data_IF_555212616400
#
_entry.id   IF_555212616400
#
_cell.length_a   1.000
_cell.length_b   1.000
_cell.length_c   1.000
_cell.angle_alpha   90.00
_cell.angle_beta   90.00
_cell.angle_gamma   90.00
#
_symmetry.space_group_name_H-M   'P 1'
#
loop_
_entity.id
_entity.type
_entity.pdbx_description
1 polymer ?
#
# COMPACT_ATOMS: atom_id res chain seq x y z
N UNK A 1 -63.35 22.29 -29.75
CA UNK A 1 -64.04 22.47 -28.34
C UNK A 1 -63.01 22.62 -27.14
N UNK A 2 -63.12 23.27 -26.83
CA UNK A 2 -62.86 23.59 -25.19
C UNK A 2 -61.76 22.77 -24.53
N UNK A 3 -60.69 23.27 -24.23
CA UNK A 3 -60.33 23.45 -23.03
C UNK A 3 -59.37 22.56 -22.16
N UNK A 4 -58.16 23.10 -21.75
CA UNK A 4 -57.93 23.70 -20.07
C UNK A 4 -57.41 21.78 -19.95
N UNK A 5 -55.77 21.99 -18.90
CA UNK A 5 -55.17 23.31 -18.50
C UNK A 5 -53.96 22.76 -17.33
N UNK A 6 -52.69 22.78 -18.17
CA UNK A 6 -51.38 23.54 -16.65
C UNK A 6 -51.09 22.70 -15.76
N UNK A 7 -50.10 22.69 -15.30
CA UNK A 7 -49.01 23.85 -15.07
C UNK A 7 -47.91 22.73 -14.78
N UNK A 8 -46.25 22.93 -15.30
CA UNK A 8 -45.34 22.91 -14.72
C UNK A 8 -43.92 23.98 -15.17
N UNK A 9 -43.68 24.66 -14.46
CA UNK A 9 -42.94 26.29 -14.61
C UNK A 9 -41.63 25.94 -14.57
N UNK A 10 -40.57 25.92 -15.85
CA UNK A 10 -39.42 25.87 -15.96
C UNK A 10 -38.87 27.93 -15.62
N UNK A 11 -39.00 27.68 -14.20
CA UNK A 11 -37.82 28.93 -13.95
C UNK A 11 -36.35 29.12 -14.37
N UNK A 12 -36.39 30.09 -15.68
CA UNK A 12 -35.10 30.44 -16.05
C UNK A 12 -34.71 31.18 -14.98
N UNK A 13 -34.05 30.68 -14.13
CA UNK A 13 -32.62 31.68 -13.59
C UNK A 13 -31.54 32.08 -14.32
N UNK A 14 -31.70 32.86 -15.16
CA UNK A 14 -30.75 33.38 -16.13
C UNK A 14 -29.40 34.51 -14.80
N UNK A 15 -28.51 34.33 -15.07
CA UNK A 15 -27.51 35.36 -13.99
C UNK A 15 -27.00 35.03 -12.55
N UNK A 16 -26.29 33.93 -13.41
CA UNK A 16 -24.46 33.61 -12.03
C UNK A 16 -23.74 33.83 -13.14
N UNK A 17 -23.00 35.40 -12.57
CA UNK A 17 -21.56 36.21 -13.16
C UNK A 17 -20.67 35.00 -12.87
N UNK A 18 -20.63 33.96 -13.96
CA UNK A 18 -18.54 33.77 -13.87
C UNK A 18 -17.72 34.69 -14.14
N UNK A 19 -17.36 35.12 -12.77
CA UNK A 19 -16.40 35.89 -12.60
C UNK A 19 -15.31 34.83 -13.12
N UNK A 20 -14.63 35.35 -14.18
CA UNK A 20 -13.36 34.59 -15.14
C UNK A 20 -12.72 35.41 -14.00
N UNK A 21 -12.28 34.77 -13.07
CA UNK A 21 -10.52 34.68 -12.34
C UNK A 21 -10.01 34.10 -13.09
N UNK A 22 -8.49 34.69 -13.01
CA UNK A 22 -7.65 34.19 -13.76
C UNK A 22 -7.19 32.84 -13.51
N UNK A 23 -7.11 31.98 -15.25
CA UNK A 23 -7.19 31.07 -14.85
C UNK A 23 -5.99 30.28 -13.65
N UNK A 24 -5.99 29.25 -12.84
CA UNK A 24 -4.78 29.06 -12.01
C UNK A 24 -3.74 28.23 -12.95
N UNK A 25 -2.76 28.82 -13.24
CA UNK A 25 -1.36 27.41 -13.58
C UNK A 25 -0.81 27.36 -12.76
N UNK A 26 -0.50 25.82 -13.11
CA UNK A 26 -0.10 24.78 -12.06
C UNK A 26 1.91 25.35 -12.02
N UNK A 27 2.56 25.90 -13.06
CA UNK A 27 3.78 26.07 -13.06
C UNK A 27 4.06 27.33 -12.61
N UNK A 28 2.87 28.01 -12.43
CA UNK A 28 3.33 29.79 -11.76
C UNK A 28 2.67 29.69 -9.98
N UNK A 29 1.38 28.95 -10.14
CA UNK A 29 1.12 29.40 -8.89
C UNK A 29 0.54 28.37 -7.79
N UNK A 30 0.76 27.24 -8.05
CA UNK A 30 0.67 25.66 -7.60
C UNK A 30 1.93 25.46 -7.20
N UNK A 31 2.57 25.21 -8.03
CA UNK A 31 4.19 24.26 -7.92
C UNK A 31 5.32 25.25 -6.87
N UNK A 32 4.92 26.25 -6.86
CA UNK A 32 6.02 26.82 -5.71
C UNK A 32 5.18 26.89 -4.37
N UNK A 33 4.15 26.60 -4.19
CA UNK A 33 3.23 26.59 -2.97
C UNK A 33 3.86 24.84 -2.83
N UNK A 34 3.55 24.22 -3.44
CA UNK A 34 3.63 22.25 -3.30
C UNK A 34 5.24 22.37 -3.10
N UNK A 35 6.44 22.86 -3.92
CA UNK A 35 7.67 22.88 -3.56
C UNK A 35 8.07 23.56 -1.80
N UNK A 36 7.55 24.60 -1.68
CA UNK A 36 7.87 25.18 -0.41
C UNK A 36 7.24 24.17 0.99
N UNK A 37 6.03 23.43 0.77
CA UNK A 37 5.35 23.13 2.26
C UNK A 37 4.97 21.91 2.14
N UNK A 38 5.50 21.17 1.04
CA UNK A 38 4.66 19.84 0.68
C UNK A 38 5.71 19.07 0.75
N UNK A 39 7.14 19.54 -0.27
CA UNK A 39 8.17 18.73 -0.96
C UNK A 39 9.27 17.93 0.23
N UNK A 40 8.92 18.11 1.18
CA UNK A 40 9.55 17.93 2.64
C UNK A 40 9.53 16.90 3.25
N UNK A 41 8.15 16.37 2.28
CA UNK A 41 7.63 15.30 2.74
C UNK A 41 6.74 14.40 1.28
N UNK A 42 6.94 15.24 0.65
CA UNK A 42 6.41 14.19 -0.77
C UNK A 42 6.86 14.82 -2.42
N UNK A 43 8.15 15.44 -1.65
CA UNK A 43 8.89 15.72 -3.04
C UNK A 43 9.86 14.68 -3.68
N UNK A 44 10.77 14.88 -4.09
CA UNK A 44 11.77 13.85 -4.92
C UNK A 44 12.57 13.12 -3.36
N UNK A 45 13.18 13.66 -2.67
CA UNK A 45 13.71 13.36 -1.70
C UNK A 45 13.41 12.14 -0.81
N UNK A 46 11.95 13.33 -0.07
CA UNK A 46 11.17 12.24 0.94
C UNK A 46 9.60 11.82 0.89
N UNK A 47 9.38 11.13 0.92
CA UNK A 47 8.22 10.69 0.52
C UNK A 47 7.28 9.99 2.03
N UNK A 48 5.90 10.27 2.32
CA UNK A 48 5.32 9.67 3.29
C UNK A 48 3.75 8.91 2.66
N UNK A 49 3.40 8.10 2.69
CA UNK A 49 2.66 7.02 2.54
C UNK A 49 2.52 6.77 0.89
N UNK A 50 4.34 6.38 0.02
CA UNK A 50 4.24 6.50 -1.40
C UNK A 50 3.66 8.00 -1.91
N UNK A 51 3.12 9.02 -1.68
CA UNK A 51 2.65 9.77 -2.17
C UNK A 51 3.51 11.21 -2.78
N UNK A 52 3.84 11.73 -4.11
CA UNK A 52 4.70 12.10 -4.83
C UNK A 52 4.39 13.47 -5.80
N UNK A 53 4.35 14.58 -4.73
CA UNK A 53 4.40 15.90 -5.70
C UNK A 53 4.62 16.29 -6.88
N UNK A 54 6.20 15.73 -7.04
CA UNK A 54 7.09 16.10 -8.24
C UNK A 54 6.29 16.01 -9.77
N UNK A 55 5.89 14.77 -9.29
CA UNK A 55 5.21 13.85 -10.74
C UNK A 55 3.89 13.82 -10.70
N UNK A 56 3.41 14.44 -12.15
CA UNK A 56 1.90 14.22 -12.30
C UNK A 56 1.24 12.32 -12.03
N UNK A 57 1.93 12.03 -12.80
CA UNK A 57 1.30 10.61 -12.41
C UNK A 57 1.29 9.75 -10.97
N UNK A 58 2.61 10.16 -10.48
CA UNK A 58 2.54 9.95 -9.04
C UNK A 58 1.73 10.68 -8.17
N UNK A 59 1.05 12.24 -8.32
CA UNK A 59 0.51 13.01 -7.86
C UNK A 59 -0.95 12.89 -8.03
N UNK A 60 -1.24 11.78 -8.40
CA UNK A 60 -2.98 11.51 -8.58
C UNK A 60 -3.33 10.04 -8.05
N UNK A 61 -2.12 9.53 -7.61
CA UNK A 61 -2.53 8.69 -6.85
C UNK A 61 -1.75 8.31 -5.47
N UNK A 62 -2.72 7.96 -4.63
CA UNK A 62 -2.11 7.99 -3.64
C UNK A 62 -1.42 6.41 -3.17
N UNK A 63 -0.24 6.22 -2.17
CA UNK A 63 0.25 5.00 -2.28
C UNK A 63 -0.85 3.64 -1.67
N UNK A 64 -2.35 3.47 -1.81
CA UNK A 64 -3.33 2.56 -1.41
C UNK A 64 -4.01 2.36 -2.82
N UNK A 65 -3.82 3.50 -3.85
CA UNK A 65 -4.56 2.98 -5.08
C UNK A 65 -5.59 4.44 -5.08
N UNK A 66 -5.64 4.93 -3.90
CA UNK A 66 -6.68 6.02 -3.74
C UNK A 66 -6.40 7.63 -4.63
N UNK A 67 -7.60 7.91 -5.02
CA UNK A 67 -7.13 8.93 -6.26
C UNK A 67 -6.75 10.41 -5.27
N UNK A 68 -5.04 10.33 -5.44
CA UNK A 68 -5.13 11.60 -4.43
C UNK A 68 -5.58 12.82 -5.17
N UNK A 69 -5.51 13.11 -5.93
CA UNK A 69 -5.67 14.58 -6.98
C UNK A 69 -7.26 13.81 -7.83
N UNK A 70 -8.30 14.01 -7.85
CA UNK A 70 -9.31 14.02 -8.78
C UNK A 70 -9.52 15.77 -9.56
N UNK A 71 -9.16 15.26 -10.89
CA UNK A 71 -9.09 16.33 -11.86
C UNK A 71 -10.86 16.95 -11.53
N UNK A 72 -11.17 18.31 -11.65
CA UNK A 72 -12.50 18.75 -11.52
C UNK A 72 -12.81 18.53 -10.30
N UNK A 73 -12.24 17.78 -9.16
CA UNK A 73 -13.66 17.45 -8.02
C UNK A 73 -12.63 18.04 -6.80
N UNK A 74 -12.30 18.59 -6.61
CA UNK A 74 -11.42 19.08 -5.19
C UNK A 74 -12.24 17.94 -4.22
N UNK A 75 -13.54 18.44 -4.03
CA UNK A 75 -13.98 17.96 -2.64
C UNK A 75 -13.76 16.46 -2.55
N UNK A 76 -14.09 15.73 -3.53
CA UNK A 76 -13.30 14.30 -3.54
C UNK A 76 -11.59 14.25 -3.48
N UNK A 77 -10.77 15.20 -4.07
CA UNK A 77 -9.08 14.89 -3.50
C UNK A 77 -8.77 14.86 -2.07
N UNK A 78 -8.41 13.30 -2.17
CA UNK A 78 -7.75 13.20 -0.66
C UNK A 78 -7.01 14.27 -0.82
N UNK A 79 -6.01 15.08 -1.35
CA UNK A 79 -5.05 15.54 -0.92
C UNK A 79 -5.94 17.20 -0.78
N UNK A 80 -6.59 18.00 -1.61
CA UNK A 80 -7.43 18.67 -1.02
C UNK A 80 -8.03 18.69 0.49
N UNK A 81 -8.74 17.47 0.71
CA UNK A 81 -9.53 17.52 2.09
C UNK A 81 -8.40 17.62 3.18
N UNK A 82 -7.23 17.14 3.19
CA UNK A 82 -5.89 16.97 3.76
C UNK A 82 -5.04 18.04 4.24
N UNK A 83 -5.33 19.34 3.08
CA UNK A 83 -4.78 20.54 3.26
C UNK A 83 -5.62 21.61 4.17
N UNK A 84 -7.10 21.26 3.70
CA UNK A 84 -7.92 22.09 4.10
C UNK A 84 -8.79 21.84 5.60
N UNK A 85 -8.06 20.44 6.12
CA UNK A 85 -7.84 20.14 7.58
C UNK A 85 -9.82 19.56 7.60
N UNK A 86 -10.12 19.26 6.43
CA UNK A 86 -11.33 18.78 6.46
C UNK A 86 -11.53 16.86 6.30
N UNK A 87 -10.51 16.41 6.94
CA UNK A 87 -10.34 15.28 6.84
C UNK A 87 -9.35 14.34 8.21
N UNK A 88 -10.10 13.06 8.77
CA UNK A 88 -9.50 12.58 9.82
C UNK A 88 -7.86 12.33 10.09
N UNK A 89 -7.21 12.38 10.96
CA UNK A 89 -6.01 12.79 10.82
C UNK A 89 -5.20 14.29 10.65
N UNK A 90 -3.72 14.41 11.17
CA UNK A 90 -3.48 15.40 11.64
C UNK A 90 -3.51 16.26 10.16
N UNK A 91 -3.77 17.24 9.99
CA UNK A 91 -3.62 19.07 9.26
C UNK A 91 -2.19 18.66 8.62
N UNK A 92 -2.38 18.18 6.79
CA UNK A 92 -1.18 18.21 6.05
C UNK A 92 -0.88 19.77 6.03
N UNK A 93 0.64 19.87 5.59
CA UNK A 93 1.94 19.75 5.66
C UNK A 93 1.83 19.22 7.16
N UNK A 94 3.06 18.75 7.75
CA UNK A 94 3.16 18.34 9.11
C UNK A 94 4.00 19.79 9.66
N UNK A 95 4.45 20.62 8.50
CA UNK A 95 5.33 22.18 8.77
C UNK A 95 4.07 23.25 9.45
N UNK A 96 3.23 22.86 9.46
CA UNK A 96 2.24 23.46 9.44
C UNK A 96 1.03 24.08 8.53
N UNK A 97 -0.25 24.23 8.85
CA UNK A 97 -1.42 24.84 8.16
C UNK A 97 -1.14 25.54 6.81
N UNK A 98 -1.73 25.59 5.50
CA UNK A 98 -1.35 26.01 4.54
C UNK A 98 -1.89 27.34 4.74
N UNK A 99 -2.13 28.91 4.07
CA UNK A 99 -3.04 29.93 4.23
C UNK A 99 -4.18 29.28 3.41
N UNK A 100 -5.26 30.13 4.19
CA UNK A 100 -6.40 30.05 3.32
C UNK A 100 -6.43 31.12 1.83
N UNK A 101 -5.69 31.25 1.60
CA UNK A 101 -5.07 31.68 -0.06
C UNK A 101 -4.25 30.49 -0.76
N UNK A 102 -3.08 30.09 0.05
CA UNK A 102 -2.59 28.66 -0.98
C UNK A 102 -3.60 27.40 -1.00
N UNK A 103 -4.26 27.50 0.13
CA UNK A 103 -5.30 26.22 -0.18
C UNK A 103 -6.35 26.58 -1.52
N UNK A 104 -6.77 28.23 -1.46
CA UNK A 104 -7.47 28.55 -2.13
C UNK A 104 -7.28 28.18 -3.82
N UNK A 105 -6.06 28.45 -3.89
CA UNK A 105 -5.53 28.39 -5.53
C UNK A 105 -5.25 27.44 -5.79
N UNK A 106 -4.66 25.83 -5.00
CA UNK A 106 -4.65 24.52 -4.96
C UNK A 106 -6.19 24.02 -5.48
N UNK A 107 -6.87 24.47 -4.44
CA UNK A 107 -8.39 23.95 -4.34
C UNK A 107 -8.94 24.32 -5.98
N UNK A 108 -8.73 25.81 -6.32
CA UNK A 108 -9.38 26.40 -8.03
C UNK A 108 -8.34 25.80 -8.93
N UNK A 109 -6.95 25.26 -8.46
CA UNK A 109 -6.45 24.77 -9.86
C UNK A 109 -7.25 22.84 -9.47
N UNK A 110 -7.19 22.61 -9.06
CA UNK A 110 -7.89 21.39 -8.78
C UNK A 110 -9.13 20.90 -9.74
N UNK A 111 -10.39 22.30 -9.34
CA UNK A 111 -11.44 22.32 -9.88
C UNK A 111 -11.71 22.71 -11.17
N UNK A 112 -10.05 23.31 -11.83
CA UNK A 112 -10.26 23.40 -13.33
C UNK A 112 -9.33 22.59 -14.05
N UNK A 113 -9.75 21.36 -13.68
CA UNK A 113 -9.48 19.79 -14.23
C UNK A 113 -7.66 19.47 -13.90
N UNK A 114 -7.38 19.85 -12.89
CA UNK A 114 -6.09 19.88 -12.11
C UNK A 114 -4.94 19.86 -13.39
N UNK A 115 -5.03 20.97 -13.81
CA UNK A 115 -4.56 20.60 -15.48
C UNK A 115 -2.54 20.86 -15.39
N UNK A 116 -1.94 20.02 -14.99
CA UNK A 116 -0.58 20.07 -14.81
C UNK A 116 -0.24 19.40 -16.62
N UNK A 117 0.93 20.33 -17.04
CA UNK A 117 1.46 20.42 -17.86
C UNK A 117 2.18 19.14 -18.42
N UNK A 118 1.60 18.27 -19.21
CA UNK A 118 2.49 17.05 -19.53
C UNK A 118 3.62 17.31 -19.69
N UNK A 119 4.66 16.93 -18.75
CA UNK A 119 6.21 17.33 -18.42
C UNK A 119 6.67 16.52 -20.05
N UNK A 120 7.63 17.41 -20.16
CA UNK A 120 8.18 16.81 -21.72
C UNK A 120 9.10 15.51 -20.85
N UNK A 121 8.73 14.02 -21.20
CA UNK A 121 9.35 13.03 -20.44
C UNK A 121 10.64 13.74 -20.74
N UNK A 122 10.97 13.73 -19.25
CA UNK A 122 12.51 14.24 -18.95
C UNK A 122 13.56 13.83 -19.86
N UNK A 123 14.03 14.48 -20.99
CA UNK A 123 15.53 14.17 -21.61
C UNK A 123 16.41 13.27 -20.74
N UNK A 124 15.80 11.90 -21.64
CA UNK A 124 17.06 10.85 -20.20
C UNK A 124 17.90 11.61 -20.10
N UNK A 125 18.60 11.81 -18.54
CA UNK A 125 19.69 12.66 -18.42
C UNK A 125 20.94 11.84 -18.65
N UNK A 126 21.19 10.59 -19.77
CA UNK A 126 22.04 9.78 -20.44
C UNK A 126 21.86 10.00 -21.97
N UNK A 127 22.65 9.86 -22.40
CA UNK A 127 22.74 9.30 -23.84
C UNK A 127 21.76 8.07 -23.96
N UNK A 128 21.27 7.91 -24.90
CA UNK A 128 20.50 6.11 -25.20
C UNK A 128 21.31 5.58 -26.23
N UNK A 129 21.49 4.54 -25.88
CA UNK A 129 22.10 3.82 -26.65
C UNK A 129 21.06 2.78 -27.22
N UNK A 130 21.27 2.89 -28.63
CA UNK A 130 19.90 2.43 -29.54
C UNK A 130 19.80 0.78 -29.68
N UNK A 131 21.20 0.40 -29.80
CA UNK A 131 21.60 -1.10 -30.15
C UNK A 131 21.27 -2.05 -28.94
N UNK A 132 20.89 -1.45 -27.51
CA UNK A 132 20.32 -2.40 -26.44
C UNK A 132 18.93 -2.56 -26.30
N UNK A 133 18.05 -2.33 -27.29
CA UNK A 133 16.80 -2.45 -27.32
C UNK A 133 16.96 -3.95 -28.28
N UNK A 134 17.49 -4.03 -29.47
CA UNK A 134 18.01 -5.22 -29.96
C UNK A 134 18.38 -6.67 -28.94
N UNK A 135 19.52 -6.06 -28.40
CA UNK A 135 20.50 -7.11 -27.21
C UNK A 135 19.40 -7.54 -26.40
N UNK A 136 18.25 -6.47 -25.86
CA UNK A 136 16.94 -7.13 -24.71
C UNK A 136 16.76 -8.15 -24.91
N UNK A 137 15.93 -8.52 -26.55
CA UNK A 137 15.55 -9.28 -27.42
C UNK A 137 16.36 -10.82 -26.99
N UNK A 138 17.61 -10.81 -27.06
CA UNK A 138 18.44 -12.19 -26.63
C UNK A 138 18.00 -12.43 -25.80
N UNK A 139 17.83 -11.27 -24.12
CA UNK A 139 17.48 -11.87 -23.18
C UNK A 139 16.25 -13.02 -22.75
N UNK A 140 15.23 -12.34 -23.57
CA UNK A 140 13.93 -13.51 -23.61
C UNK A 140 14.11 -14.23 -24.34
N UNK A 141 14.95 -14.38 -26.08
CA UNK A 141 15.24 -15.76 -26.42
C UNK A 141 15.81 -15.94 -26.08
N UNK A 142 16.71 -16.41 -24.12
CA UNK A 142 17.74 -17.24 -23.78
C UNK A 142 19.38 -17.19 -24.75
N UNK A 143 19.41 -16.05 -25.42
CA UNK A 143 20.70 -16.11 -26.50
C UNK A 143 21.83 -15.90 -25.87
N UNK A 144 22.12 -15.67 -24.36
CA UNK A 144 23.01 -15.24 -23.93
C UNK A 144 24.53 -15.31 -24.49
N UNK A 145 25.04 -16.34 -25.27
CA UNK A 145 26.15 -16.29 -26.03
C UNK A 145 26.14 -15.07 -27.26
N UNK A 146 25.25 -14.62 -27.63
CA UNK A 146 25.20 -13.81 -28.82
C UNK A 146 25.33 -12.49 -27.90
N UNK A 147 24.51 -12.32 -26.85
CA UNK A 147 25.05 -10.95 -26.12
C UNK A 147 26.42 -10.82 -25.38
N UNK A 148 26.78 -12.02 -25.05
CA UNK A 148 28.40 -11.98 -24.37
C UNK A 148 29.24 -11.87 -25.38
N UNK A 149 28.96 -11.90 -26.59
CA UNK A 149 29.89 -11.87 -27.89
C UNK A 149 29.73 -10.14 -28.36
N UNK A 150 28.78 -9.93 -27.61
CA UNK A 150 28.56 -8.39 -28.71
C UNK A 150 28.94 -7.64 -27.26
N UNK A 151 29.21 -7.72 -26.03
CA UNK A 151 29.51 -6.93 -24.92
C UNK A 151 31.13 -7.40 -24.82
N UNK A 152 31.75 -8.26 -25.09
CA UNK A 152 32.99 -8.48 -25.51
C UNK A 152 33.54 -7.87 -26.48
N UNK A 153 32.82 -7.22 -27.78
CA UNK A 153 33.58 -6.72 -28.92
C UNK A 153 33.30 -5.39 -28.80
N UNK A 154 32.20 -4.76 -27.78
CA UNK A 154 32.03 -3.01 -27.11
C UNK A 154 31.90 -3.38 -25.78
N UNK A 155 32.57 -3.39 -25.01
CA UNK A 155 32.72 -3.41 -23.52
C UNK A 155 31.45 -2.33 -22.71
N UNK A 156 31.63 -1.14 -23.84
CA UNK A 156 30.70 0.51 -23.28
C UNK A 156 29.25 -0.16 -22.92
N UNK A 157 28.69 -1.64 -23.83
CA UNK A 157 27.33 -1.91 -24.05
C UNK A 157 27.40 -2.49 -22.74
N UNK A 158 28.10 -2.53 -21.70
CA UNK A 158 27.51 -2.73 -20.17
C UNK A 158 27.31 -1.98 -19.16
N UNK A 159 27.52 -1.00 -19.68
CA UNK A 159 27.22 0.60 -18.83
C UNK A 159 26.29 1.23 -19.62
N UNK A 160 26.01 1.04 -20.55
CA UNK A 160 24.76 1.49 -21.69
C UNK A 160 23.82 1.04 -21.63
N UNK A 161 22.46 2.04 -21.65
CA UNK A 161 21.28 2.50 -21.16
C UNK A 161 20.37 3.14 -22.21
N UNK A 162 19.18 2.45 -22.77
CA UNK A 162 17.90 2.63 -23.56
C UNK A 162 17.76 3.87 -23.24
N UNK A 163 16.23 4.04 -24.59
CA UNK A 163 15.43 5.13 -24.63
C UNK A 163 14.73 5.67 -23.14
N UNK A 164 14.56 3.93 -22.11
CA UNK A 164 13.84 3.93 -20.78
C UNK A 164 14.92 4.04 -19.50
N UNK A 165 15.85 4.13 -20.11
CA UNK A 165 17.29 4.33 -19.00
C UNK A 165 17.59 2.94 -18.60
N UNK A 166 17.00 1.65 -19.09
CA UNK A 166 17.04 -0.07 -18.82
C UNK A 166 18.40 -0.50 -19.03
N UNK A 167 19.03 -1.06 -18.63
CA UNK A 167 20.44 -2.14 -19.07
C UNK A 167 20.50 -3.21 -19.12
N UNK A 168 21.22 -3.75 -19.66
CA UNK A 168 21.63 -5.03 -19.70
C UNK A 168 21.19 -6.03 -18.35
N UNK A 169 22.08 -5.34 -17.41
CA UNK A 169 22.24 -6.09 -16.13
C UNK A 169 20.49 -5.91 -15.48
N UNK A 170 19.72 -4.88 -15.51
CA UNK A 170 18.48 -5.06 -15.33
C UNK A 170 18.16 -6.52 -16.59
N UNK A 171 17.64 -6.22 -17.87
CA UNK A 171 17.53 -7.06 -18.15
C UNK A 171 18.16 -9.12 -17.59
N UNK A 172 19.06 -8.73 -17.28
CA UNK A 172 19.56 -9.94 -16.46
C UNK A 172 18.76 -10.37 -15.00
N UNK A 173 18.87 -9.23 -14.64
CA UNK A 173 17.81 -9.62 -13.08
C UNK A 173 16.56 -10.40 -13.16
N UNK A 174 16.00 -9.99 -14.51
CA UNK A 174 14.70 -10.04 -14.92
C UNK A 174 14.84 -12.08 -15.87
N UNK A 175 14.97 -11.43 -16.87
CA UNK A 175 15.55 -12.75 -17.60
C UNK A 175 16.43 -13.70 -17.81
N UNK A 176 17.75 -13.43 -17.08
CA UNK A 176 19.04 -14.02 -16.40
C UNK A 176 19.04 -15.25 -15.76
N UNK A 177 20.27 -15.61 -15.22
CA UNK A 177 20.79 -16.43 -14.59
C UNK A 177 21.43 -15.83 -13.55
N UNK A 178 21.62 -16.26 -12.37
CA UNK A 178 23.04 -15.77 -11.58
C UNK A 178 24.16 -15.45 -11.72
N UNK A 179 24.52 -16.62 -12.72
CA UNK A 179 25.80 -16.51 -13.69
C UNK A 179 25.84 -15.08 -14.59
N UNK A 180 24.75 -14.96 -15.08
CA UNK A 180 24.70 -13.85 -16.29
C UNK A 180 24.45 -12.40 -15.63
N UNK A 181 23.85 -12.06 -14.34
CA UNK A 181 24.50 -11.24 -13.36
C UNK A 181 25.97 -10.52 -13.00
N UNK A 182 26.08 -11.88 -12.60
CA UNK A 182 27.66 -12.35 -12.28
C UNK A 182 28.68 -11.41 -13.37
N UNK A 183 28.57 -11.94 -14.54
CA UNK A 183 29.03 -11.69 -15.46
C UNK A 183 29.10 -10.25 -16.13
N UNK A 184 28.06 -9.79 -15.77
CA UNK A 184 27.56 -8.26 -16.25
C UNK A 184 28.27 -7.46 -15.35
N UNK A 185 28.29 -7.66 -14.04
CA UNK A 185 28.72 -6.72 -12.85
C UNK A 185 30.66 -7.38 -13.08
N UNK A 186 31.29 -8.25 -13.79
CA UNK A 186 32.75 -8.19 -14.22
C UNK A 186 32.88 -7.67 -14.99
N UNK A 187 32.30 -7.13 -15.86
CA UNK A 187 31.95 -6.48 -17.07
C UNK A 187 31.78 -4.92 -17.02
N UNK A 188 31.88 -4.50 -15.45
CA UNK A 188 31.85 -3.13 -14.91
C UNK A 188 30.38 -2.97 -14.83
N UNK A 189 28.99 -3.46 -15.01
CA UNK A 189 27.80 -3.18 -15.31
C UNK A 189 27.75 -2.43 -13.82
N UNK A 190 26.67 -1.27 -13.83
CA UNK A 190 26.55 -0.42 -12.41
C UNK A 190 25.08 -1.05 -11.72
N UNK A 191 25.09 -1.56 -10.27
CA UNK A 191 24.20 -2.39 -9.89
C UNK A 191 22.96 -1.03 -9.31
N UNK A 192 23.30 -0.29 -9.50
CA UNK A 192 22.84 1.29 -8.74
C UNK A 192 21.69 2.11 -9.83
N UNK A 193 22.23 1.92 -11.25
CA UNK A 193 21.36 2.27 -12.38
C UNK A 193 20.10 2.47 -12.08
N UNK A 194 18.69 3.05 -12.07
CA UNK A 194 17.51 3.00 -12.20
C UNK A 194 16.79 3.14 -13.51
N UNK A 195 16.16 2.56 -13.63
CA UNK A 195 14.98 3.08 -15.30
C UNK A 195 14.34 4.30 -15.08
N UNK A 196 13.08 4.46 -16.17
CA UNK A 196 12.52 5.78 -16.28
C UNK A 196 11.60 5.28 -14.92
N UNK A 197 10.95 4.40 -14.40
CA UNK A 197 10.45 4.05 -13.20
C UNK A 197 10.95 4.28 -11.75
N UNK A 198 12.32 3.92 -12.32
CA UNK A 198 13.36 4.40 -10.73
C UNK A 198 13.57 2.79 -10.22
N UNK A 199 12.86 1.67 -10.69
CA UNK A 199 13.42 0.18 -10.62
C UNK A 199 14.69 0.40 -10.98
N UNK A 200 15.76 -0.87 -10.06
CA UNK A 200 17.06 -0.97 -10.06
C UNK A 200 17.54 -2.72 -10.55
N UNK A 201 18.28 -2.66 -11.11
CA UNK A 201 18.35 -4.41 -10.96
C UNK A 201 18.19 -5.01 -9.83
N UNK A 202 18.72 -4.50 -8.39
CA UNK A 202 18.00 -5.62 -7.20
C UNK A 202 16.78 -5.49 -7.14
N UNK A 203 15.61 -4.62 -7.38
CA UNK A 203 14.25 -4.33 -7.32
C UNK A 203 13.54 -5.44 -8.47
N UNK A 204 14.25 -5.28 -9.38
CA UNK A 204 13.73 -6.10 -10.38
C UNK A 204 14.16 -8.15 -10.06
N UNK A 205 15.31 -8.32 -9.36
CA UNK A 205 15.57 -9.81 -9.25
C UNK A 205 14.71 -10.39 -7.96
N UNK A 206 14.25 -9.43 -7.08
CA UNK A 206 13.77 -9.81 -5.73
C UNK A 206 12.94 -11.79 -5.67
N UNK A 207 12.58 -11.88 -6.98
CA UNK A 207 11.91 -13.64 -6.89
C UNK A 207 13.16 -14.66 -6.90
N UNK A 208 14.66 -14.10 -7.30
CA UNK A 208 15.28 -15.25 -7.27
C UNK A 208 16.45 -14.79 -6.23
N UNK A 209 16.91 -15.33 -4.97
CA UNK A 209 17.81 -15.21 -4.20
C UNK A 209 19.22 -15.48 -4.56
N UNK A 210 19.82 -15.87 -6.00
CA UNK A 210 20.94 -16.21 -6.17
C UNK A 210 21.07 -15.14 -7.22
N UNK A 211 20.24 -14.58 -7.68
CA UNK A 211 20.51 -13.12 -8.04
C UNK A 211 20.12 -11.75 -7.38
N UNK A 212 19.45 -12.01 -6.47
CA UNK A 212 19.44 -10.97 -5.63
C UNK A 212 20.91 -11.31 -4.37
N UNK A 213 21.73 -12.21 -4.01
CA UNK A 213 22.69 -12.50 -3.66
C UNK A 213 23.85 -12.17 -4.61
N UNK A 214 23.58 -11.77 -5.81
CA UNK A 214 25.22 -11.81 -6.70
C UNK A 214 25.22 -10.11 -6.96
N UNK A 215 23.74 -9.43 -6.97
CA UNK A 215 24.03 -8.18 -7.01
C UNK A 215 23.99 -7.33 -6.07
N UNK A 216 23.86 -7.96 -4.51
CA UNK A 216 24.14 -7.72 -3.30
C UNK A 216 26.01 -7.13 -3.03
N UNK A 217 26.42 -8.72 -3.52
CA UNK A 217 27.69 -8.91 -3.43
C UNK A 217 28.35 -7.52 -4.49
N UNK A 218 27.68 -7.87 -5.89
CA UNK A 218 28.23 -6.68 -6.71
C UNK A 218 28.23 -5.07 -6.34
N UNK A 219 27.50 -4.79 -5.14
CA UNK A 219 27.44 -3.35 -4.31
C UNK A 219 26.10 -2.67 -4.52
N UNK A 220 24.98 -3.80 -5.28
CA UNK A 220 24.03 -2.90 -4.76
C UNK A 220 23.28 -2.48 -4.00
N UNK A 221 22.47 -1.19 -3.72
CA UNK A 221 22.07 -0.65 -2.92
C UNK A 221 21.07 -1.15 -1.94
N UNK A 222 21.46 -1.96 -1.32
CA UNK A 222 20.22 -2.31 -0.33
C UNK A 222 18.91 -1.89 -0.20
N UNK A 223 19.17 -0.25 0.20
CA UNK A 223 18.48 0.94 0.54
C UNK A 223 18.05 2.01 -0.64
N UNK A 224 18.42 1.71 -1.55
CA UNK A 224 17.55 2.42 -2.96
C UNK A 224 16.05 2.50 -2.95
N UNK A 225 15.98 3.65 -3.72
CA UNK A 225 14.26 3.98 -3.48
C UNK A 225 13.69 3.87 -5.21
N UNK A 226 12.53 3.22 -5.61
CA UNK A 226 12.25 3.35 -6.90
C UNK A 226 11.48 4.86 -6.69
N UNK A 227 10.99 5.01 -8.18
CA UNK A 227 10.35 5.90 -8.55
C UNK A 227 8.48 6.31 -7.32
N UNK A 228 8.39 5.47 -6.91
CA UNK A 228 7.63 5.53 -5.67
C UNK A 228 7.60 5.03 -4.59
N UNK A 229 9.39 5.28 -4.12
CA UNK A 229 9.55 5.27 -3.13
C UNK A 229 9.70 3.68 -2.17
N UNK A 230 8.73 2.97 -2.91
CA UNK A 230 9.62 1.63 -2.46
C UNK A 230 11.45 1.32 -2.09
N UNK A 231 11.49 0.33 -1.66
CA UNK A 231 12.74 -0.19 -1.30
C UNK A 231 12.99 -1.75 -1.61
N UNK A 232 13.64 -2.44 -1.95
CA UNK A 232 13.78 -3.78 -2.41
C UNK A 232 13.25 -4.42 -0.92
N UNK A 233 13.46 -4.08 0.37
CA UNK A 233 13.01 -5.04 1.22
C UNK A 233 11.25 -4.39 1.31
N UNK A 234 10.35 -3.68 1.04
CA UNK A 234 9.27 -3.27 0.90
C UNK A 234 8.43 -4.32 0.02
N UNK A 235 9.51 -3.77 -1.29
CA UNK A 235 8.70 -4.86 -3.01
C UNK A 235 9.04 -5.94 -2.45
N UNK A 236 9.75 -6.88 -1.97
CA UNK A 236 10.19 -8.14 -1.80
C UNK A 236 8.88 -8.52 -0.77
N UNK A 237 8.23 -7.69 0.25
CA UNK A 237 7.14 -8.11 1.37
C UNK A 237 5.67 -8.13 0.52
N UNK A 238 5.63 -6.42 -0.18
CA UNK A 238 4.10 -6.49 -1.26
C UNK A 238 4.17 -7.82 -2.32
N UNK A 239 5.20 -7.92 -2.75
CA UNK A 239 5.12 -9.02 -3.58
C UNK A 239 5.05 -10.85 -2.99
N UNK A 240 5.25 -10.73 -1.36
CA UNK A 240 5.29 -11.94 -0.67
C UNK A 240 6.73 -13.00 -1.64
N UNK A 241 7.90 -12.12 -1.52
CA UNK A 241 8.91 -12.61 -1.74
C UNK A 241 9.22 -14.02 -0.52
N UNK A 242 9.80 -14.54 -0.60
CA UNK A 242 10.08 -15.79 0.39
C UNK A 242 11.16 -15.40 1.31
N UNK A 243 11.22 -16.00 2.82
CA UNK A 243 12.15 -15.14 3.74
C UNK A 243 13.69 -15.33 3.34
N UNK A 244 13.97 -15.66 2.43
CA UNK A 244 15.59 -15.94 2.03
C UNK A 244 15.79 -14.82 1.56
N UNK A 245 15.48 -14.28 0.70
CA UNK A 245 14.86 -13.17 0.12
C UNK A 245 15.42 -12.04 1.12
N UNK A 246 14.15 -11.85 2.08
CA UNK A 246 14.46 -10.90 3.37
C UNK A 246 15.45 -11.11 4.02
N UNK A 247 16.05 -12.44 3.96
CA UNK A 247 17.27 -12.68 5.09
C UNK A 247 18.20 -12.12 4.15
N UNK A 248 18.92 -12.27 2.92
CA UNK A 248 19.56 -11.42 2.53
C UNK A 248 19.68 -10.30 2.29
N UNK A 249 18.89 -9.15 2.24
CA UNK A 249 18.37 -8.41 2.34
C UNK A 249 19.08 -7.61 3.77
N UNK A 250 18.42 -8.50 4.94
CA UNK A 250 18.80 -7.83 6.10
C UNK A 250 20.38 -8.09 6.19
N UNK A 251 20.50 -8.96 5.61
CA UNK A 251 22.58 -9.27 5.93
C UNK A 251 23.63 -8.19 5.13
N UNK A 252 22.94 -7.67 3.91
CA UNK A 252 23.21 -6.38 3.14
C UNK A 252 23.11 -4.96 3.84
N UNK A 253 22.33 -5.07 4.93
CA UNK A 253 21.32 -3.93 6.24
C UNK A 253 20.41 -3.31 4.84
N UNK A 254 19.53 -3.59 4.60
CA UNK A 254 18.11 -3.39 4.30
C UNK A 254 17.44 -2.90 5.72
N UNK A 255 16.75 -1.47 5.78
CA UNK A 255 15.88 -1.62 7.06
C UNK A 255 14.62 -2.30 7.40
N UNK A 256 14.55 -2.72 8.71
CA UNK A 256 13.75 -3.92 8.96
C UNK A 256 12.38 -2.62 9.57
N UNK A 257 12.54 -1.51 9.87
CA UNK A 257 12.09 -0.71 10.64
C UNK A 257 10.66 0.44 9.60
N UNK A 258 9.96 0.56 10.06
CA UNK A 258 9.00 1.30 9.61
C UNK A 258 9.30 2.61 8.61
N UNK A 259 8.98 2.28 7.47
CA UNK A 259 9.58 3.56 6.98
C UNK A 259 8.21 4.08 5.74
N UNK A 260 8.27 5.22 5.43
CA UNK A 260 7.11 5.73 4.68
C UNK A 260 5.45 5.70 5.29
N UNK A 261 5.44 5.04 6.56
CA UNK A 261 4.15 4.64 7.28
C UNK A 261 3.89 3.20 6.93
N UNK A 262 5.06 2.55 6.26
CA UNK A 262 4.70 1.08 5.93
C UNK A 262 5.69 0.28 6.77
N UNK A 263 5.13 -0.28 8.28
CA UNK A 263 6.20 -1.62 8.71
C UNK A 263 6.64 -2.45 8.37
N UNK A 264 7.43 -2.90 7.70
CA UNK A 264 7.87 -4.37 7.39
C UNK A 264 7.26 -5.64 7.73
N UNK A 265 7.63 -5.45 9.34
CA UNK A 265 7.08 -6.88 9.70
C UNK A 265 5.52 -6.19 10.56
N UNK A 266 4.62 -5.47 9.74
CA UNK A 266 3.07 -5.60 10.16
C UNK A 266 2.86 -6.58 8.56
N UNK A 267 3.57 -5.87 7.82
CA UNK A 267 3.44 -6.33 6.16
C UNK A 267 4.28 -8.15 6.05
N UNK A 268 4.94 -8.31 6.88
CA UNK A 268 4.87 -10.46 6.98
C UNK A 268 3.73 -10.59 7.64
N UNK A 269 3.48 -10.10 8.71
CA UNK A 269 2.44 -10.57 9.79
C UNK A 269 0.82 -10.90 8.52
N UNK A 270 0.85 -9.89 7.81
CA UNK A 270 -0.25 -9.57 6.51
C UNK A 270 -0.22 -10.77 5.65
N UNK A 271 0.99 -11.09 5.18
CA UNK A 271 1.26 -12.07 3.92
C UNK A 271 1.37 -13.30 5.23
N UNK A 272 0.96 -13.74 6.42
CA UNK A 272 0.73 -14.92 7.15
C UNK A 272 2.18 -15.74 7.38
N UNK A 273 3.53 -14.95 7.05
CA UNK A 273 4.70 -15.34 6.89
C UNK A 273 5.39 -15.24 8.51
N UNK A 274 5.15 -16.27 9.18
CA UNK A 274 5.90 -16.71 10.91
C UNK A 274 7.38 -16.36 10.82
N UNK A 275 7.82 -16.75 9.59
CA UNK A 275 10.33 -16.60 9.69
C UNK A 275 10.21 -15.67 9.07
N UNK A 276 9.75 -14.72 8.27
CA UNK A 276 9.90 -12.93 7.73
C UNK A 276 10.12 -12.55 9.20
N UNK A 277 8.90 -12.72 9.64
CA UNK A 277 8.25 -12.12 11.05
C UNK A 277 9.09 -12.19 12.24
N UNK A 278 10.16 -13.26 12.26
CA UNK A 278 11.75 -13.25 13.10
C UNK A 278 12.41 -12.86 12.57
N UNK A 279 12.46 -12.90 11.09
CA UNK A 279 13.88 -12.32 10.86
C UNK A 279 13.86 -10.76 10.65
N UNK A 280 12.66 -10.15 10.71
CA UNK A 280 12.82 -8.28 10.48
C UNK A 280 12.23 -8.63 12.39
N UNK A 281 12.04 -9.03 13.11
CA UNK A 281 11.94 -8.84 15.09
C UNK A 281 13.68 -8.97 15.18
N UNK A 282 14.29 -9.57 14.70
CA UNK A 282 15.65 -10.14 15.20
C UNK A 282 16.81 -9.01 14.43
N UNK A 283 16.28 -8.43 13.54
CA UNK A 283 17.13 -7.45 13.30
C UNK A 283 16.89 -5.96 13.77
N UNK A 284 15.46 -5.99 14.50
CA UNK A 284 15.15 -4.75 15.30
C UNK A 284 15.40 -5.00 17.17
N UNK A 285 14.57 -4.78 17.32
CA UNK A 285 14.94 -4.63 19.30
C UNK A 285 13.88 -6.62 19.48
N UNK A 286 13.45 -7.39 18.82
CA UNK A 286 12.67 -8.34 18.81
C UNK A 286 11.51 -8.13 19.06
N UNK A 287 10.77 -6.46 19.24
CA UNK A 287 9.75 -6.69 19.28
C UNK A 287 8.53 -6.90 18.41
N UNK A 288 7.03 -6.82 18.35
CA UNK A 288 6.26 -6.98 17.72
C UNK A 288 5.03 -5.89 17.43
N UNK A 289 5.22 -4.52 16.85
CA UNK A 289 4.18 -3.71 16.86
C UNK A 289 2.83 -4.19 16.58
N UNK A 290 2.26 -3.59 17.70
CA UNK A 290 0.22 -3.80 17.75
C UNK A 290 -0.34 -4.18 16.17
N UNK A 291 -0.29 -3.56 15.36
CA UNK A 291 -0.78 -4.29 14.06
C UNK A 291 0.11 -5.41 13.33
N UNK A 292 0.24 -6.36 14.11
CA UNK A 292 0.99 -7.53 13.82
C UNK A 292 0.37 -8.41 14.20
N UNK A 293 -0.28 -8.12 15.18
CA UNK A 293 -1.30 -9.17 16.01
C UNK A 293 -2.27 -9.04 15.08
N UNK A 294 -3.39 -8.20 14.74
CA UNK A 294 -4.52 -7.88 13.77
C UNK A 294 -3.84 -8.33 12.61
N UNK A 295 -2.81 -7.91 11.73
CA UNK A 295 -2.49 -8.40 10.21
C UNK A 295 -2.32 -10.27 10.38
N UNK A 296 -1.93 -10.58 11.31
CA UNK A 296 -1.99 -12.53 11.57
C UNK A 296 -3.10 -13.03 11.73
N UNK A 297 -4.33 -12.28 12.31
CA UNK A 297 -5.18 -12.88 12.60
C UNK A 297 -6.08 -12.35 11.51
N UNK A 298 -5.79 -11.88 10.74
CA UNK A 298 -6.85 -11.53 9.27
C UNK A 298 -6.27 -12.55 8.28
N UNK A 299 -5.34 -12.91 8.48
CA UNK A 299 -4.69 -13.78 7.72
C UNK A 299 -4.82 -15.13 8.35
N UNK A 300 -5.27 -15.42 9.24
CA UNK A 300 -5.46 -16.88 9.92
C UNK A 300 -4.13 -17.43 9.89
N UNK A 301 -2.81 -16.45 10.36
CA UNK A 301 -1.90 -17.81 10.49
C UNK A 301 -1.65 -17.90 12.01
N UNK A 302 -1.50 -19.02 12.85
CA UNK A 302 -1.83 -19.34 13.67
C UNK A 302 -0.26 -18.89 14.38
N UNK A 303 0.80 -19.72 13.73
CA UNK A 303 2.00 -19.30 14.09
C UNK A 303 2.56 -18.25 14.32
N UNK A 304 1.49 -16.91 13.28
CA UNK A 304 2.29 -15.53 13.68
C UNK A 304 1.72 -15.36 14.76
N UNK A 305 0.08 -15.53 14.72
CA UNK A 305 -0.55 -14.98 16.23
C UNK A 305 0.60 -15.76 17.14
N UNK A 306 0.43 -16.90 17.57
CA UNK A 306 1.54 -17.40 18.92
C UNK A 306 3.10 -17.02 19.03
N UNK A 307 3.28 -16.07 17.83
CA UNK A 307 4.73 -15.34 18.11
C UNK A 307 4.67 -13.95 18.78
N UNK A 308 3.28 -13.40 18.18
CA UNK A 308 3.11 -12.07 19.01
C UNK A 308 2.57 -12.33 19.89
N UNK A 309 1.84 -13.39 20.68
CA UNK A 309 1.19 -13.65 21.73
C UNK A 309 2.40 -14.11 23.09
N UNK A 310 3.12 -14.62 22.64
CA UNK A 310 4.35 -15.23 23.37
C UNK A 310 5.00 -13.92 23.95
N UNK A 311 5.16 -12.79 23.26
CA UNK A 311 5.70 -11.58 23.94
C UNK A 311 4.65 -10.25 25.05
N UNK A 312 3.58 -11.39 25.33
CA UNK A 312 2.43 -10.25 26.42
C UNK A 312 2.20 -9.72 25.60
N UNK A 313 0.91 -10.14 25.26
CA UNK A 313 -0.26 -8.42 25.14
C UNK A 313 -1.24 -8.16 25.55
N UNK A 314 -1.19 -6.86 25.20
CA UNK A 314 -2.29 -6.10 26.45
C UNK A 314 -3.94 -6.96 26.06
N UNK A 315 -4.84 -6.94 27.45
CA UNK A 315 -6.08 -7.05 26.84
C UNK A 315 -6.69 -6.40 25.68
N UNK A 316 -6.68 -5.35 25.39
CA UNK A 316 -7.05 -4.02 24.28
C UNK A 316 -6.56 -4.85 23.05
N UNK A 317 -5.36 -5.49 22.81
CA UNK A 317 -4.52 -5.41 21.48
C UNK A 317 -5.01 -6.79 20.96
N UNK A 318 -5.75 -7.81 22.15
CA UNK A 318 -5.90 -9.25 22.01
C UNK A 318 -7.53 -9.13 21.35
N UNK A 319 -8.34 -8.27 22.32
CA UNK A 319 -9.93 -7.68 21.73
C UNK A 319 -9.95 -7.21 20.07
N UNK A 320 -8.92 -6.39 20.01
CA UNK A 320 -8.79 -5.77 18.76
C UNK A 320 -8.51 -6.84 17.89
N UNK A 321 -7.63 -8.01 17.54
CA UNK A 321 -7.00 -9.30 17.10
C UNK A 321 -8.86 -10.00 16.98
N UNK A 322 -9.54 -10.21 17.87
CA UNK A 322 -10.66 -11.29 17.60
C UNK A 322 -11.49 -10.50 17.22
N UNK A 323 -11.75 -8.80 17.27
CA UNK A 323 -12.99 -8.44 16.21
C UNK A 323 -12.19 -8.93 14.81
N UNK A 324 -11.24 -8.33 14.60
CA UNK A 324 -10.98 -8.91 12.87
C UNK A 324 -10.96 -10.57 12.55
N UNK A 325 -10.53 -11.41 12.94
CA UNK A 325 -10.57 -13.17 13.58
C UNK A 325 -12.14 -13.33 13.52
N UNK A 326 -13.02 -12.60 14.12
CA UNK A 326 -13.86 -13.15 14.48
C UNK A 326 -14.80 -12.83 12.81
N UNK A 327 -14.35 -12.05 11.73
CA UNK A 327 -14.55 -11.62 10.34
C UNK A 327 -14.70 -13.08 9.69
N UNK A 328 -13.35 -13.48 10.00
CA UNK A 328 -12.35 -14.46 8.73
C UNK A 328 -11.75 -15.28 9.32
N UNK A 329 -11.18 -15.66 10.32
CA UNK A 329 -10.21 -16.52 11.14
C UNK A 329 -10.54 -17.25 11.81
N UNK A 330 -9.60 -18.77 11.52
CA UNK A 330 -9.97 -19.88 12.20
C UNK A 330 -10.50 -19.71 13.47
N UNK A 331 -11.01 -20.99 14.30
CA UNK A 331 -11.83 -21.12 15.37
C UNK A 331 -10.16 -21.44 16.56
N UNK A 332 -9.34 -21.58 16.08
CA UNK A 332 -8.34 -21.84 16.60
C UNK A 332 -7.54 -20.29 16.92
N UNK A 333 -8.02 -19.37 16.05
CA UNK A 333 -6.99 -18.17 16.37
C UNK A 333 -8.37 -17.08 17.23
N UNK A 334 -9.17 -17.54 17.53
CA UNK A 334 -10.45 -16.83 18.06
C UNK A 334 -10.19 -17.03 19.52
N UNK A 335 -9.61 -18.82 19.74
CA UNK A 335 -9.55 -19.45 20.99
C UNK A 335 -8.42 -18.88 21.44
N UNK A 336 -7.48 -19.06 20.68
CA UNK A 336 -5.65 -18.03 21.26
C UNK A 336 -6.07 -16.99 21.65
N UNK A 337 -6.41 -15.71 21.07
CA UNK A 337 -7.06 -14.83 21.08
C UNK A 337 -7.91 -14.15 22.65
N UNK A 338 -8.95 -15.02 22.65
CA UNK A 338 -9.40 -15.25 23.39
C UNK A 338 -9.04 -16.00 25.46
N UNK A 339 -7.91 -16.70 25.06
CA UNK A 339 -6.78 -17.19 26.34
C UNK A 339 -5.96 -16.09 26.64
N UNK A 340 -5.33 -15.09 25.48
CA UNK A 340 -4.99 -14.51 26.19
C UNK A 340 -5.54 -12.82 26.21
N UNK A 341 -7.17 -13.13 26.84
CA UNK A 341 -7.75 -12.55 27.66
C UNK A 341 -8.62 -11.23 26.74
N UNK A 342 -8.54 -11.42 25.57
CA UNK A 342 -9.38 -11.06 24.81
C UNK A 342 -10.62 -10.58 25.10
N UNK A 343 -11.37 -9.05 25.34
CA UNK A 343 -13.25 -8.94 25.27
C UNK A 343 -13.77 -9.39 24.55
N UNK A 344 -14.61 -10.16 24.60
CA UNK A 344 -15.79 -10.23 23.48
C UNK A 344 -16.60 -9.51 23.33
N UNK A 345 -16.91 -8.47 24.34
CA UNK A 345 -17.58 -7.79 24.22
C UNK A 345 -17.01 -5.78 23.60
N UNK A 346 -15.83 -5.43 23.38
CA UNK A 346 -15.09 -4.67 22.76
C UNK A 346 -15.99 -4.56 21.42
N UNK A 347 -16.07 -3.08 21.25
CA UNK A 347 -17.22 -3.03 19.47
C UNK A 347 -15.73 -1.69 18.76
N UNK A 348 -16.29 -1.95 17.32
CA UNK A 348 -15.46 -0.78 17.01
C UNK A 348 -16.45 0.22 16.68
N UNK A 349 -15.87 1.60 15.89
CA UNK A 349 -16.38 2.63 16.41
C UNK A 349 -17.65 3.16 15.86
N UNK A 350 -18.61 1.74 15.09
CA UNK A 350 -19.70 1.34 15.21
C UNK A 350 -20.83 0.83 15.59
N UNK A 351 -20.11 0.39 16.79
CA UNK A 351 -20.92 -0.39 17.76
C UNK A 351 -20.79 -1.86 17.52
N UNK A 352 -19.64 -2.48 16.05
CA UNK A 352 -20.38 -3.74 15.62
C UNK A 352 -19.26 -4.02 16.69
N UNK A 353 -19.61 -5.67 17.54
CA UNK A 353 -18.76 -6.22 17.93
C UNK A 353 -18.24 -7.70 17.60
N UNK A 354 -17.67 -8.78 18.08
CA UNK A 354 -17.18 -9.91 17.31
C UNK A 354 -18.23 -10.43 17.20
N UNK A 355 -19.51 -10.84 17.82
CA UNK A 355 -20.41 -11.88 17.93
C UNK A 355 -21.06 -11.13 16.51
N UNK A 356 -21.45 -9.91 16.45
CA UNK A 356 -22.11 -9.33 15.21
C UNK A 356 -21.02 -9.81 13.31
N UNK A 357 -19.94 -9.38 13.74
CA UNK A 357 -18.98 -9.76 12.90
C UNK A 357 -19.17 -11.25 12.55
N UNK A 358 -19.46 -11.89 13.17
CA UNK A 358 -19.48 -13.45 13.36
C UNK A 358 -20.65 -14.50 12.66
N UNK A 359 -21.77 -13.15 13.38
CA UNK A 359 -22.53 -13.55 12.13
C UNK A 359 -23.24 -13.20 11.18
N UNK A 360 -22.47 -11.92 10.43
CA UNK A 360 -22.36 -11.44 8.86
C UNK A 360 -21.19 -12.47 8.25
N UNK A 361 -20.39 -13.35 8.98
CA UNK A 361 -19.45 -14.20 8.02
C UNK A 361 -19.91 -15.19 7.08
N UNK A 362 -19.25 -15.38 5.81
CA UNK A 362 -19.52 -16.51 4.62
C UNK A 362 -18.91 -17.79 5.01
N UNK A 363 -18.50 -17.61 6.19
CA UNK A 363 -17.32 -18.56 6.79
C UNK A 363 -17.66 -18.86 8.38
N UNK A 364 -18.80 -18.33 8.31
CA UNK A 364 -20.26 -18.73 9.75
C UNK A 364 -20.02 -20.11 9.98
N UNK A 365 -18.92 -20.58 10.58
CA UNK A 365 -19.03 -21.73 11.38
C UNK A 365 -19.79 -21.36 12.86
N UNK A 366 -20.67 -21.98 13.09
CA UNK A 366 -21.69 -21.72 14.15
C UNK A 366 -21.28 -21.88 15.39
N UNK A 367 -20.24 -22.97 15.37
CA UNK A 367 -18.61 -23.03 16.49
C UNK A 367 -18.06 -21.51 16.79
N UNK A 368 -18.07 -20.40 15.87
CA UNK A 368 -17.28 -19.40 16.00
C UNK A 368 -18.36 -18.40 17.14
N UNK A 369 -19.81 -18.62 16.88
CA UNK A 369 -20.76 -18.53 17.41
C UNK A 369 -20.82 -18.39 18.79
N UNK A 370 -20.70 -19.73 19.19
CA UNK A 370 -21.06 -20.80 20.19
C UNK A 370 -19.44 -20.44 21.35
N UNK A 371 -18.32 -20.32 20.85
CA UNK A 371 -17.26 -19.89 21.14
C UNK A 371 -17.02 -18.51 22.26
N UNK A 372 -17.73 -17.42 21.18
CA UNK A 372 -18.30 -16.22 21.75
C UNK A 372 -19.15 -16.26 22.49
N UNK A 373 -20.06 -17.22 22.31
CA UNK A 373 -21.13 -16.87 23.88
C UNK A 373 -20.92 -17.32 24.70
N UNK A 374 -19.52 -18.33 24.80
CA UNK A 374 -19.23 -19.26 25.59
C UNK A 374 -18.52 -18.08 27.00
N UNK A 375 -17.76 -17.61 26.12
CA UNK A 375 -16.91 -16.72 26.63
C UNK A 375 -17.71 -14.97 26.59
N UNK A 376 -19.17 -14.75 26.98
CA UNK A 376 -19.83 -13.80 27.70
C UNK A 376 -19.87 -13.02 26.64
N UNK A 377 -20.01 -12.96 25.12
CA UNK A 377 -20.43 -12.28 24.05
C UNK A 377 -21.83 -11.71 24.57
N UNK A 378 -22.10 -10.16 25.02
CA UNK A 378 -23.44 -9.67 24.82
C UNK A 378 -24.56 -10.16 23.17
N UNK A 379 -25.31 -11.37 23.20
CA UNK A 379 -26.39 -11.63 22.43
C UNK A 379 -27.28 -10.77 21.99
N UNK A 380 -27.68 -9.73 22.58
CA UNK A 380 -28.62 -8.72 22.45
C UNK A 380 -27.52 -6.80 22.30
N UNK A 381 -26.27 -7.31 22.50
CA UNK A 381 -25.79 -6.01 21.91
C UNK A 381 -25.79 -5.04 20.31
N UNK A 382 -26.21 -4.14 20.67
CA UNK A 382 -26.75 -3.46 19.47
C UNK A 382 -25.54 -2.46 18.56
N UNK A 383 -25.76 -2.27 17.76
CA UNK A 383 -24.25 -1.36 16.87
C UNK A 383 -25.17 0.09 16.56
N UNK A 384 -24.52 0.98 15.81
CA UNK A 384 -24.92 2.21 15.74
C UNK A 384 -26.16 2.30 14.94
N UNK A 385 -26.86 1.28 14.00
CA UNK A 385 -28.08 1.00 13.10
C UNK A 385 -29.26 -0.07 13.72
N UNK A 386 -28.84 0.09 15.34
CA UNK A 386 -29.59 -0.99 16.37
C UNK A 386 -29.36 -2.09 15.87
N UNK A 387 -28.69 -2.92 14.72
CA UNK A 387 -28.84 -4.34 14.45
C UNK A 387 -27.81 -5.19 15.61
N UNK A 388 -28.77 -5.90 16.25
CA UNK A 388 -28.07 -7.38 16.67
C UNK A 388 -27.05 -8.34 15.74
N UNK A 389 -26.27 -9.18 16.67
CA UNK A 389 -26.13 -10.36 15.84
C UNK A 389 -27.21 -11.41 15.09
N UNK A 390 -28.45 -10.99 15.58
CA UNK A 390 -29.59 -12.04 14.87
C UNK A 390 -29.91 -11.30 13.46
N UNK A 391 -30.20 -9.72 13.97
CA UNK A 391 -30.93 -8.84 12.73
C UNK A 391 -30.00 -9.12 11.60
N UNK A 392 -28.89 -9.20 11.81
CA UNK A 392 -27.37 -9.63 10.74
C UNK A 392 -27.36 -11.12 10.52
N UNK A 393 -27.61 -11.97 11.36
CA UNK A 393 -27.54 -12.96 10.65
C UNK A 393 -28.72 -13.34 9.60
N UNK A 394 -29.95 -13.03 10.14
CA UNK A 394 -31.03 -13.22 9.24
C UNK A 394 -31.18 -12.46 8.14
N UNK A 395 -30.37 -11.22 7.63
CA UNK A 395 -30.17 -10.63 6.48
C UNK A 395 -29.44 -12.13 4.95
N UNK A 396 -28.88 -13.08 5.95
CA UNK A 396 -28.46 -14.68 5.01
C UNK A 396 -29.94 -15.30 5.00
N UNK A 397 -30.89 -15.35 5.54
CA UNK A 397 -31.84 -15.98 5.83
C UNK A 397 -31.81 -17.30 6.91
N UNK A 398 -32.57 -17.82 7.16
CA UNK A 398 -32.98 -19.27 8.23
C UNK A 398 -31.62 -20.49 8.49
N UNK A 399 -30.59 -19.55 8.50
CA UNK A 399 -29.41 -20.38 8.93
C UNK A 399 -28.93 -21.35 10.04
N UNK A 400 -28.38 -21.79 10.04
CA UNK A 400 -27.77 -22.67 11.26
C UNK A 400 -27.30 -21.45 12.54
N UNK A 401 -26.29 -20.45 12.05
CA UNK A 401 -26.55 -19.42 13.00
C UNK A 401 -27.73 -18.92 13.74
N UNK A 402 -28.81 -18.43 12.62
CA UNK A 402 -29.94 -17.94 13.14
C UNK A 402 -30.51 -18.83 14.18
N UNK A 403 -30.68 -20.40 13.78
CA UNK A 403 -31.62 -21.27 15.05
C UNK A 403 -30.48 -21.23 16.23
N UNK A 404 -29.21 -21.15 16.00
CA UNK A 404 -28.13 -20.94 17.36
C UNK A 404 -28.47 -19.71 18.18
N UNK A 405 -28.80 -18.61 17.80
CA UNK A 405 -28.93 -17.44 17.94
C UNK A 405 -30.08 -17.45 18.74
N UNK A 406 -31.42 -17.95 18.36
CA UNK A 406 -32.92 -17.65 18.65
C UNK A 406 -32.60 -18.91 20.15
N UNK A 407 -32.00 -20.04 20.00
CA UNK A 407 -32.05 -20.80 20.85
C UNK A 407 -31.15 -20.64 22.01
N UNK A 408 -30.63 -19.50 21.82
CA UNK A 408 -29.61 -18.80 23.02
C UNK A 408 -29.94 -17.75 23.82
N UNK A 409 -31.53 -17.29 22.94
CA UNK A 409 -32.46 -16.18 23.65
C UNK A 409 -32.02 -14.76 23.26
N UNK A 410 -31.01 -14.90 21.88
CA UNK A 410 -31.29 -13.72 21.18
C UNK A 410 -32.49 -12.84 20.82
N UNK A 411 -32.80 -11.43 20.83
CA UNK A 411 -33.81 -10.90 20.70
C UNK A 411 -33.18 -10.08 19.47
N UNK A 412 -34.71 -9.25 18.79
CA UNK A 412 -34.93 -8.40 17.71
C UNK A 412 -34.14 -6.94 18.13
#
# INVERSE_FOLDING_TARGET
MRLLLFVETVTLVAGGWSVLGASVVFEKDVKPILRKRCYGCHGPEQQMGSFRLDRRERAMVAGRGEPAIVPGFSVQSLMYRRISGNSMGPQMPLTGPLSAEEIATIKAWIDQGAKWPDEPTPQPAWQAEPRLDRLFEQFRQGNFSKLRAAVVADPALAKARNGKGATLLMQAAVYGRADDVRWLLAQGADPNVADAAGGTPLMLALEDAAKVRALLEGGANVNARSGDGQTAMLIALEEACGADVVKLLLEHGAKATPDDGTDPLVMAARNGDPETMKLLARARDGKYPAGALTGAAFMDCMACVELVLEQGVSKTLASNALQVAATTGRIAVLKMLLAAGADANVTDANGTSALMRAAYSDYAEVDRVKLLLEHGADINARDANADTALRIARRKGDTKVVALLVAAGAKE
#
